data_IF_669688711262
#
_entry.id   IF_669688711262
#
_cell.length_a   1.000
_cell.length_b   1.000
_cell.length_c   1.000
_cell.angle_alpha   90.00
_cell.angle_beta   90.00
_cell.angle_gamma   90.00
#
_symmetry.space_group_name_H-M   'P 1'
#
loop_
_entity.id
_entity.type
_entity.pdbx_description
1 polymer ?
#
# COMPACT_ATOMS: atom_id res chain seq x y z
N UNK A 1 8.49 7.99 -18.36
CA UNK A 1 9.03 9.33 -18.03
C UNK A 1 8.18 9.48 -16.85
N UNK A 2 8.73 10.08 -15.92
CA UNK A 2 7.86 11.14 -15.23
C UNK A 2 8.14 12.45 -15.73
N UNK A 3 6.35 13.30 -15.82
CA UNK A 3 6.29 14.40 -16.33
C UNK A 3 6.91 15.15 -15.31
N UNK A 4 7.86 16.33 -16.10
CA UNK A 4 8.70 17.55 -15.31
C UNK A 4 7.85 18.24 -14.88
N UNK A 5 6.32 18.22 -14.71
CA UNK A 5 5.14 19.43 -14.29
C UNK A 5 5.10 18.14 -12.79
N UNK A 6 4.81 17.23 -13.04
CA UNK A 6 4.44 16.25 -11.94
C UNK A 6 5.99 16.29 -10.90
N UNK A 7 6.82 16.23 -11.70
CA UNK A 7 8.35 15.97 -10.49
C UNK A 7 8.01 17.85 -9.55
N UNK A 8 7.84 18.42 -10.38
CA UNK A 8 7.95 19.93 -9.57
C UNK A 8 6.82 20.21 -8.71
N UNK A 9 5.44 19.52 -8.84
CA UNK A 9 4.73 19.30 -8.22
C UNK A 9 4.41 18.50 -6.87
N UNK A 10 5.35 17.30 -7.27
CA UNK A 10 5.43 16.69 -5.92
C UNK A 10 6.46 17.42 -4.93
N UNK A 11 7.86 18.10 -5.74
CA UNK A 11 8.80 18.33 -4.87
C UNK A 11 8.44 19.71 -4.20
N UNK A 12 7.29 20.74 -4.90
CA UNK A 12 7.48 22.37 -4.41
C UNK A 12 6.20 22.05 -3.51
N UNK A 13 5.13 21.29 -4.00
CA UNK A 13 3.36 21.56 -3.32
C UNK A 13 3.21 20.57 -2.61
N UNK A 14 3.98 19.10 -2.54
CA UNK A 14 4.14 17.87 -1.69
C UNK A 14 2.60 17.57 -1.95
N UNK A 15 2.47 17.32 -3.43
CA UNK A 15 1.13 16.55 -4.40
C UNK A 15 1.00 15.39 -3.69
N UNK A 16 1.59 15.06 -3.45
CA UNK A 16 1.36 12.89 -2.77
C UNK A 16 0.27 13.38 -1.57
N UNK A 17 1.25 13.71 -0.84
CA UNK A 17 0.65 13.86 0.75
C UNK A 17 -0.67 15.19 0.63
N UNK A 18 -0.49 15.92 0.11
CA UNK A 18 -1.63 17.08 -0.01
C UNK A 18 -2.97 17.10 -1.02
N UNK A 19 -2.33 15.93 -2.02
CA UNK A 19 -3.66 15.67 -3.01
C UNK A 19 -4.31 13.94 -3.29
N UNK A 20 -3.03 13.53 -3.43
CA UNK A 20 -3.47 12.10 -3.39
C UNK A 20 -3.75 11.57 -2.65
N UNK A 21 -3.47 11.87 -1.49
CA UNK A 21 -3.63 11.25 0.27
C UNK A 21 -4.76 11.40 0.39
N UNK A 22 -5.55 12.55 0.13
CA UNK A 22 -7.19 12.89 0.50
C UNK A 22 -8.29 11.85 -0.44
N UNK A 23 -7.41 11.74 -1.35
CA UNK A 23 -7.97 11.26 -2.79
C UNK A 23 -8.40 9.59 -2.81
N UNK A 24 -6.97 9.40 -2.35
CA UNK A 24 -6.78 7.58 -2.15
C UNK A 24 -7.32 6.94 -0.53
N UNK A 25 -7.66 7.49 0.29
CA UNK A 25 -8.42 7.30 1.64
C UNK A 25 -10.21 7.43 1.13
N UNK A 26 -11.05 6.01 1.92
CA UNK A 26 -12.62 6.06 1.37
C UNK A 26 -12.88 6.72 2.15
N UNK A 27 -12.93 7.19 3.12
CA UNK A 27 -13.21 8.16 4.89
C UNK A 27 -11.70 9.35 5.07
N UNK A 28 -12.05 10.67 4.49
CA UNK A 28 -11.41 11.70 4.40
C UNK A 28 -10.79 12.28 5.97
N UNK A 29 -12.14 12.28 6.21
CA UNK A 29 -12.23 12.15 8.08
C UNK A 29 -11.61 11.95 8.90
N UNK A 30 -10.75 11.40 8.56
CA UNK A 30 -9.84 10.11 9.18
C UNK A 30 -8.73 11.27 9.03
N UNK A 31 -8.04 11.98 8.20
CA UNK A 31 -7.10 12.44 7.95
C UNK A 31 -7.04 14.03 8.86
N UNK A 32 -7.32 14.05 10.10
CA UNK A 32 -7.22 15.43 10.88
C UNK A 32 -5.88 16.13 10.50
N UNK A 33 -5.80 17.39 10.93
CA UNK A 33 -4.89 18.20 10.84
C UNK A 33 -3.56 18.03 11.45
N UNK A 34 -3.33 16.74 12.81
CA UNK A 34 -2.36 16.38 13.51
C UNK A 34 -2.13 15.08 12.62
N UNK A 35 -2.33 14.28 11.87
CA UNK A 35 -2.55 13.40 10.92
C UNK A 35 -1.88 13.86 9.79
N UNK A 36 -2.31 14.69 9.28
CA UNK A 36 -1.48 15.08 7.49
C UNK A 36 -0.28 16.27 8.23
N UNK A 37 -0.12 16.58 9.55
CA UNK A 37 1.03 17.33 9.84
C UNK A 37 2.18 16.55 10.02
N UNK A 38 2.22 14.89 10.19
CA UNK A 38 2.60 13.83 10.57
C UNK A 38 3.33 13.40 9.08
N UNK A 39 2.53 13.23 7.90
CA UNK A 39 2.89 13.39 7.23
C UNK A 39 3.40 14.21 6.11
N UNK A 40 3.48 15.03 6.37
CA UNK A 40 3.99 16.32 5.20
C UNK A 40 5.14 16.52 6.24
N UNK A 41 5.23 16.29 7.74
CA UNK A 41 6.94 16.32 7.98
C UNK A 41 7.66 15.40 7.75
N UNK A 42 6.96 14.01 7.47
CA UNK A 42 7.99 13.06 6.97
C UNK A 42 8.78 13.88 6.46
N UNK A 43 8.58 14.42 5.48
CA UNK A 43 9.40 14.74 4.07
C UNK A 43 9.57 16.35 4.02
N UNK A 44 9.89 17.13 4.48
CA UNK A 44 9.29 18.33 4.97
C UNK A 44 10.22 19.74 4.07
N UNK A 45 11.11 19.31 3.62
CA UNK A 45 11.60 20.58 2.36
C UNK A 45 11.33 19.51 0.82
N UNK A 46 11.91 20.51 0.08
CA UNK A 46 11.98 19.88 -1.57
C UNK A 46 12.53 18.76 -1.93
N UNK A 47 13.99 18.82 -0.98
CA UNK A 47 15.49 18.06 -1.61
C UNK A 47 14.57 17.15 -0.65
N UNK A 48 13.97 16.96 0.37
CA UNK A 48 13.96 15.92 0.89
C UNK A 48 12.70 14.56 0.25
N UNK A 49 11.85 15.53 -0.74
CA UNK A 49 10.89 14.46 -1.76
C UNK A 49 11.12 14.84 -3.07
N UNK A 50 12.99 14.04 -3.18
CA UNK A 50 13.65 14.22 -4.64
C UNK A 50 12.88 12.46 -5.19
N UNK A 51 13.01 11.68 -3.93
CA UNK A 51 12.49 10.30 -4.24
C UNK A 51 11.31 10.29 -4.48
N UNK A 52 10.36 10.92 -3.77
CA UNK A 52 8.56 10.94 -4.38
C UNK A 52 8.68 11.09 -5.28
N UNK A 53 9.39 12.34 -6.02
CA UNK A 53 9.20 13.13 -7.39
C UNK A 53 9.67 12.14 -8.13
N UNK A 54 10.71 11.33 -8.19
CA UNK A 54 11.19 10.32 -8.96
C UNK A 54 10.02 9.04 -9.01
N UNK A 55 9.57 8.66 -8.24
CA UNK A 55 8.64 7.61 -7.64
C UNK A 55 7.41 7.22 -8.90
N UNK A 56 6.81 8.03 -9.16
CA UNK A 56 6.34 7.81 -10.44
C UNK A 56 6.34 6.97 -11.83
N UNK A 57 8.18 7.62 -11.86
CA UNK A 57 8.45 7.13 -13.09
C UNK A 57 9.44 5.73 -12.82
N UNK A 58 9.72 5.85 -11.53
CA UNK A 58 9.76 4.17 -11.53
C UNK A 58 8.88 3.33 -11.66
N UNK A 59 7.83 3.68 -10.87
CA UNK A 59 6.74 2.68 -11.01
C UNK A 59 5.95 2.93 -12.57
N UNK A 60 6.17 3.34 -13.24
CA UNK A 60 5.86 3.02 -14.67
C UNK A 60 7.12 2.32 -15.94
N UNK A 61 8.00 2.87 -15.11
CA UNK A 61 9.09 1.92 -15.86
C UNK A 61 9.91 0.59 -15.56
N UNK A 62 9.01 0.54 -14.17
CA UNK A 62 9.43 -1.27 -13.60
C UNK A 62 8.73 -2.46 -14.25
N UNK A 63 8.21 -1.74 -15.55
CA UNK A 63 6.98 -3.11 -16.35
C UNK A 63 8.03 -4.35 -16.44
N UNK A 64 9.01 -4.25 -16.98
CA UNK A 64 9.64 -5.30 -17.46
C UNK A 64 10.35 -7.08 -16.08
N UNK A 65 10.85 -5.62 -15.00
CA UNK A 65 11.22 -5.89 -13.90
C UNK A 65 9.77 -6.70 -12.72
N UNK A 66 8.98 -5.98 -12.76
CA UNK A 66 7.94 -6.44 -12.31
C UNK A 66 6.85 -7.58 -13.21
N UNK A 67 7.13 -7.87 -14.34
CA UNK A 67 7.14 -8.82 -15.14
C UNK A 67 7.62 -10.23 -14.76
N UNK A 68 9.00 -9.89 -14.88
CA UNK A 68 9.99 -11.16 -13.89
C UNK A 68 9.59 -11.77 -12.84
N UNK A 69 9.65 -10.77 -11.80
CA UNK A 69 9.02 -11.21 -10.64
C UNK A 69 7.39 -11.74 -10.61
N UNK A 70 6.81 -11.97 -11.40
CA UNK A 70 5.27 -11.89 -11.53
C UNK A 70 5.48 -13.77 -12.18
N UNK A 71 6.36 -13.99 -13.26
CA UNK A 71 7.12 -14.96 -13.86
C UNK A 71 7.08 -15.68 -13.22
N UNK A 72 7.79 -15.62 -12.15
CA UNK A 72 8.42 -16.53 -11.31
C UNK A 72 7.20 -16.93 -9.52
N UNK A 73 5.95 -16.51 -9.84
CA UNK A 73 5.37 -16.13 -8.62
C UNK A 73 5.16 -17.92 -8.28
N UNK A 74 5.26 -18.84 -8.92
CA UNK A 74 5.34 -20.63 -8.28
C UNK A 74 5.75 -20.44 -7.36
N UNK A 75 7.19 -19.58 -6.86
CA UNK A 75 8.07 -19.36 -5.59
C UNK A 75 7.24 -18.97 -4.56
N UNK A 76 6.05 -18.53 -5.10
CA UNK A 76 5.08 -18.66 -3.49
C UNK A 76 4.04 -19.15 -3.70
N UNK A 77 4.13 -20.74 -4.56
CA UNK A 77 3.15 -21.68 -4.18
C UNK A 77 3.04 -21.93 -2.86
N UNK A 78 2.39 -23.07 -2.28
CA UNK A 78 2.10 -23.17 -0.99
C UNK A 78 2.47 -22.46 0.34
N UNK A 79 2.64 -20.78 -0.15
CA UNK A 79 3.05 -19.97 1.10
C UNK A 79 1.66 -19.19 1.55
N UNK A 80 0.53 -19.63 2.66
CA UNK A 80 -0.24 -18.94 2.92
C UNK A 80 -0.47 -17.51 2.60
N UNK A 81 -1.53 -16.79 2.13
CA UNK A 81 -1.22 -15.92 1.78
C UNK A 81 -2.54 -14.88 2.54
N UNK A 82 -2.87 -13.53 3.25
CA UNK A 82 -3.87 -12.71 3.95
C UNK A 82 -3.60 -11.94 2.36
N UNK A 83 -5.11 -11.66 2.03
CA UNK A 83 -5.10 -10.20 1.16
C UNK A 83 -6.37 -9.54 1.68
N UNK A 84 -5.92 -8.44 2.10
CA UNK A 84 -6.57 -6.99 3.16
C UNK A 84 -6.97 -5.82 1.74
N UNK A 85 -8.07 -5.77 1.41
CA UNK A 85 -8.35 -4.90 0.56
C UNK A 85 -9.75 -3.70 0.17
N UNK A 86 -9.13 -3.01 0.40
CA UNK A 86 -10.16 -1.83 0.10
C UNK A 86 -10.87 -1.62 -0.80
N UNK A 87 -12.33 -1.45 -1.05
CA UNK A 87 -12.83 -1.48 -2.43
C UNK A 87 -13.33 0.07 -2.77
N UNK A 88 -12.79 1.08 -1.88
CA UNK A 88 -12.72 1.82 -2.56
C UNK A 88 -11.32 2.58 -3.18
N UNK A 89 -10.26 1.75 -3.11
CA UNK A 89 -8.97 2.11 -3.38
C UNK A 89 -9.09 2.67 -5.02
N UNK A 90 -8.47 3.77 -5.62
CA UNK A 90 -8.32 4.12 -6.85
C UNK A 90 -6.96 3.21 -7.25
N UNK A 91 -6.11 3.28 -6.99
CA UNK A 91 -4.80 2.34 -7.55
C UNK A 91 -4.83 0.88 -7.90
N UNK A 92 -5.19 -0.10 -6.62
CA UNK A 92 -5.84 -1.48 -6.73
C UNK A 92 -7.00 -1.63 -6.92
N UNK A 93 -7.94 -1.94 -7.99
CA UNK A 93 -9.05 -2.49 -7.56
C UNK A 93 -9.71 -3.74 -8.21
N UNK A 94 -10.85 -3.86 -8.22
CA UNK A 94 -11.04 -5.41 -8.07
C UNK A 94 -10.97 -6.10 -9.33
N UNK A 95 -10.62 -5.80 -10.34
CA UNK A 95 -9.48 -6.51 -11.38
C UNK A 95 -8.42 -6.88 -10.64
N UNK A 96 -7.64 -6.37 -10.20
CA UNK A 96 -6.51 -6.63 -9.75
C UNK A 96 -6.38 -7.38 -8.28
N UNK A 97 -7.73 -7.65 -7.20
CA UNK A 97 -7.82 -8.52 -6.70
C UNK A 97 -8.47 -9.43 -7.28
N UNK A 98 -9.13 -9.73 -8.15
CA UNK A 98 -9.48 -10.99 -8.90
C UNK A 98 -8.19 -11.66 -9.38
N UNK A 99 -7.18 -10.98 -10.17
CA UNK A 99 -6.38 -11.57 -10.34
C UNK A 99 -5.42 -12.05 -9.19
N UNK A 100 -5.54 -11.89 -8.03
CA UNK A 100 -5.02 -12.25 -6.89
C UNK A 100 -5.68 -13.73 -6.73
N UNK A 101 -7.10 -13.64 -6.12
CA UNK A 101 -8.05 -14.79 -6.52
C UNK A 101 -7.52 -15.78 -7.65
N UNK A 102 -7.27 -15.82 -8.73
CA UNK A 102 -7.08 -16.81 -9.31
C UNK A 102 -5.87 -16.95 -9.58
N UNK A 103 -4.88 -16.58 -8.82
CA UNK A 103 -3.35 -16.97 -8.60
C UNK A 103 -2.68 -17.57 -7.45
N UNK A 104 -3.53 -16.46 -6.22
CA UNK A 104 -2.87 -17.76 -5.17
C UNK A 104 -3.57 -19.01 -4.66
N UNK A 105 -3.43 -20.12 -4.42
CA UNK A 105 -3.89 -21.29 -4.08
C UNK A 105 -4.79 -21.41 -2.76
N UNK A 106 -4.16 -20.38 -2.10
CA UNK A 106 -4.38 -20.94 -0.29
C UNK A 106 -4.59 -18.88 0.10
N UNK A 107 -5.17 -18.55 0.03
CA UNK A 107 -5.52 -17.22 0.72
C UNK A 107 -6.45 -17.27 1.84
N UNK A 108 -6.42 -15.66 2.51
CA UNK A 108 -7.40 -15.57 3.33
C UNK A 108 -7.22 -14.19 2.63
N UNK A 109 -8.96 -13.52 2.82
CA UNK A 109 -9.43 -12.30 1.97
C UNK A 109 -10.63 -11.71 3.17
N UNK A 110 -10.11 -10.14 3.38
CA UNK A 110 -10.62 -9.49 4.22
C UNK A 110 -10.94 -7.96 2.90
N UNK A 111 -12.01 -8.09 2.62
CA UNK A 111 -13.01 -6.97 1.86
C UNK A 111 -13.23 -5.73 3.18
N UNK A 112 -13.10 -4.25 2.88
CA UNK A 112 -12.96 -3.31 3.08
C UNK A 112 -14.34 -2.40 2.56
N UNK A 113 -15.21 -2.09 2.42
CA UNK A 113 -15.98 -1.41 1.77
C UNK A 113 -16.13 0.27 1.95
N UNK A 114 -15.57 0.49 3.03
CA UNK A 114 -15.63 1.57 3.33
C UNK A 114 -14.30 2.26 3.76
N UNK A 115 -13.13 1.06 2.80
CA UNK A 115 -11.76 1.72 2.96
C UNK A 115 -11.05 1.88 1.52
N UNK A 116 -10.30 2.77 1.33
CA UNK A 116 -9.30 3.04 0.21
C UNK A 116 -8.04 2.40 0.37
N UNK A 117 -6.89 3.18 0.37
CA UNK A 117 -5.71 2.63 -0.29
C UNK A 117 -5.10 2.22 1.60
N UNK A 118 -5.16 3.34 1.92
CA UNK A 118 -4.48 3.41 3.57
C UNK A 118 -5.21 2.22 4.46
N UNK A 119 -5.40 0.95 4.51
CA UNK A 119 -6.22 0.40 4.98
C UNK A 119 -5.28 0.20 6.57
N UNK A 120 -3.91 0.18 7.07
CA UNK A 120 -3.58 0.47 8.71
C UNK A 120 -4.20 1.71 9.27
N UNK A 121 -3.91 3.21 8.13
CA UNK A 121 -4.59 4.01 8.58
C UNK A 121 -6.20 4.35 8.65
N UNK A 122 -7.02 3.87 7.78
CA UNK A 122 -8.63 3.71 7.94
C UNK A 122 -8.77 2.56 8.52
N UNK A 123 -8.14 1.35 9.05
CA UNK A 123 -9.42 0.75 9.34
C UNK A 123 -8.21 -0.51 10.56
N UNK A 124 -7.52 0.09 11.48
CA UNK A 124 -6.45 -0.31 12.43
C UNK A 124 -7.03 -1.22 13.55
N UNK A 125 -8.36 -0.91 13.74
CA UNK A 125 -9.02 -2.00 14.65
C UNK A 125 -9.40 -3.01 13.99
N UNK A 126 -9.29 -3.28 12.75
CA UNK A 126 -9.78 -4.71 11.76
C UNK A 126 -8.87 -4.89 11.32
N UNK A 127 -7.55 -4.16 10.24
CA UNK A 127 -6.81 -4.65 9.82
C UNK A 127 -5.34 -5.61 10.97
N UNK A 128 -5.27 -4.80 12.10
CA UNK A 128 -4.50 -5.42 13.37
C UNK A 128 -4.94 -7.14 13.86
N UNK A 129 -5.98 -7.18 13.71
CA UNK A 129 -6.67 -7.97 14.44
C UNK A 129 -6.50 -9.47 13.31
N UNK A 130 -6.68 -9.33 12.05
CA UNK A 130 -6.89 -10.02 11.11
C UNK A 130 -5.81 -10.73 11.11
N UNK A 131 -4.53 -9.52 10.95
CA UNK A 131 -3.04 -9.82 10.37
C UNK A 131 -2.51 -10.68 11.51
N UNK A 132 -2.54 -10.18 12.77
CA UNK A 132 -2.23 -11.35 14.07
C UNK A 132 -2.86 -12.74 13.95
N UNK A 133 -4.46 -13.04 13.63
CA UNK A 133 -5.01 -13.99 13.34
C UNK A 133 -4.23 -14.61 12.76
N UNK A 134 -3.78 -14.60 11.45
CA UNK A 134 -3.63 -14.60 10.42
C UNK A 134 -2.00 -15.55 10.75
N UNK A 135 -1.15 -14.55 11.42
CA UNK A 135 0.09 -15.36 11.63
C UNK A 135 0.36 -16.42 12.46
N UNK A 136 -0.79 -15.96 13.30
CA UNK A 136 -0.87 -16.90 15.08
C UNK A 136 -1.25 -18.32 13.99
N UNK A 137 -2.10 -19.03 13.20
CA UNK A 137 -2.61 -19.55 12.26
C UNK A 137 -1.47 -20.36 11.30
N UNK A 138 -0.51 -19.31 10.87
CA UNK A 138 0.35 -20.04 9.82
C UNK A 138 1.97 -19.59 9.73
N UNK A 139 1.60 -19.69 11.80
CA UNK A 139 3.12 -19.37 12.44
C UNK A 139 4.44 -19.95 11.70
N UNK A 140 5.65 -18.94 11.23
CA UNK A 140 6.87 -19.05 12.32
C UNK A 140 6.30 -18.47 13.51
N UNK A 141 6.78 -19.49 15.07
CA UNK A 141 6.19 -18.70 16.16
C UNK A 141 7.03 -17.44 16.42
N UNK A 142 6.48 -16.69 17.38
CA UNK A 142 7.23 -15.21 17.78
C UNK A 142 8.30 -15.76 18.39
N UNK A 143 9.40 -15.47 17.96
CA UNK A 143 10.79 -15.76 18.53
C UNK A 143 11.09 -15.99 20.04
N UNK A 144 10.89 -16.57 20.58
CA UNK A 144 11.59 -16.86 21.69
C UNK A 144 12.63 -15.84 21.95
N UNK A 145 12.75 -14.78 22.60
CA UNK A 145 14.32 -14.55 23.37
C UNK A 145 14.80 -15.85 23.86
N UNK A 146 15.90 -16.59 23.75
CA UNK A 146 16.87 -16.93 24.38
C UNK A 146 17.97 -16.07 24.96
N UNK A 147 18.03 -15.88 25.83
CA UNK A 147 18.88 -15.08 26.75
C UNK A 147 17.93 -13.81 27.68
#
# INVERSE_FOLDING_TARGET
MSSWIGQYLIRHRNMFVNSVMPRAVGDRSILTPEIMAHYRNAQPAPAARAANAALPGYIVGAGDWLRSIWDDRAAFAGKPALLLWGLKDIAFRRKELDRWKRTLPDFELHEFEDCGHFLAEEAPGRVVPALRDFMRRTGHPPGGREG
#
